data_IF_299729755477
#
_entry.id   IF_299729755477
#
_cell.length_a   1.000
_cell.length_b   1.000
_cell.length_c   1.000
_cell.angle_alpha   90.00
_cell.angle_beta   90.00
_cell.angle_gamma   90.00
#
_symmetry.space_group_name_H-M   'P 1'
#
loop_
_entity.id
_entity.type
_entity.pdbx_description
1 polymer ?
#
# COMPACT_ATOMS: atom_id res chain seq x y z
N UNK A 1 10.82 15.70 10.22
CA UNK A 1 12.38 15.12 10.90
C UNK A 1 13.28 13.89 9.82
N UNK A 2 12.63 13.48 9.09
CA UNK A 2 12.95 11.97 8.83
C UNK A 2 14.21 12.54 7.20
N UNK A 3 13.98 13.87 6.41
CA UNK A 3 15.18 14.56 5.40
C UNK A 3 16.09 15.09 6.13
N UNK A 4 15.87 16.10 7.23
CA UNK A 4 16.85 16.89 7.88
C UNK A 4 17.90 16.09 8.49
N UNK A 5 17.49 15.52 9.39
CA UNK A 5 18.28 14.32 10.27
C UNK A 5 19.22 13.70 9.22
N UNK A 6 19.11 13.49 8.18
CA UNK A 6 20.67 13.06 7.00
C UNK A 6 22.00 13.44 6.99
N UNK A 7 21.78 14.95 7.65
CA UNK A 7 22.77 15.85 7.46
C UNK A 7 23.48 16.29 8.80
N UNK A 8 24.79 16.19 9.07
CA UNK A 8 25.78 15.50 10.07
C UNK A 8 25.35 13.61 11.31
N UNK A 9 25.41 12.95 10.37
CA UNK A 9 24.90 11.93 10.50
C UNK A 9 26.45 11.42 11.36
N UNK A 10 26.43 10.58 12.48
CA UNK A 10 28.06 10.16 12.87
C UNK A 10 28.65 9.77 11.66
N UNK A 11 29.95 9.36 12.31
CA UNK A 11 30.90 9.32 10.96
C UNK A 11 30.85 9.81 9.42
N UNK A 12 30.03 11.01 9.46
CA UNK A 12 30.44 11.57 8.08
C UNK A 12 31.57 12.50 8.92
N UNK A 13 32.77 13.52 7.19
CA UNK A 13 33.35 14.38 7.67
C UNK A 13 32.57 15.63 7.95
N UNK A 14 31.51 15.57 8.30
CA UNK A 14 31.08 17.03 8.66
C UNK A 14 29.83 16.52 10.29
N UNK A 15 30.34 16.69 11.28
CA UNK A 15 29.88 16.57 12.89
C UNK A 15 28.25 17.50 12.41
N UNK A 16 28.14 18.42 12.08
CA UNK A 16 27.36 19.23 12.34
C UNK A 16 26.47 19.28 10.89
N UNK A 17 25.05 19.35 11.23
CA UNK A 17 24.20 19.18 10.20
C UNK A 17 23.37 20.13 9.93
N UNK A 18 23.36 21.15 8.95
CA UNK A 18 22.79 22.16 8.61
C UNK A 18 21.52 21.68 7.14
N UNK A 19 20.07 22.57 7.80
CA UNK A 19 18.73 22.12 6.72
C UNK A 19 18.86 23.55 6.43
N UNK A 20 18.34 23.94 4.61
CA UNK A 20 17.52 25.31 4.18
C UNK A 20 16.69 24.49 3.16
N UNK A 21 16.09 25.74 2.45
CA UNK A 21 15.48 25.96 1.20
C UNK A 21 15.99 26.34 0.24
N UNK A 22 15.36 25.68 -1.22
CA UNK A 22 16.23 26.44 -2.16
C UNK A 22 15.73 27.44 -2.65
N UNK A 23 14.63 27.76 -2.20
CA UNK A 23 13.59 29.33 -2.32
C UNK A 23 13.30 30.15 -1.50
N UNK A 24 14.08 31.37 -0.78
CA UNK A 24 14.15 31.83 0.36
C UNK A 24 12.99 32.01 0.99
N UNK A 25 11.77 32.40 0.03
CA UNK A 25 10.63 32.53 0.84
C UNK A 25 9.64 30.96 1.30
N UNK A 26 10.50 30.08 1.06
CA UNK A 26 9.96 29.17 1.92
C UNK A 26 10.47 28.62 3.32
N UNK A 27 11.73 29.18 3.73
CA UNK A 27 12.22 29.18 4.90
C UNK A 27 11.79 29.74 6.15
N UNK A 28 10.75 30.21 6.16
CA UNK A 28 9.91 30.54 6.96
C UNK A 28 8.96 29.14 8.09
N UNK A 29 8.53 28.21 6.85
CA UNK A 29 7.61 27.18 6.28
C UNK A 29 8.55 26.25 7.14
N UNK A 30 9.43 25.96 6.65
CA UNK A 30 10.94 24.77 6.91
C UNK A 30 10.63 24.90 8.42
N UNK A 31 10.92 25.90 8.95
CA UNK A 31 11.22 26.23 10.55
C UNK A 31 10.49 25.96 11.32
N UNK A 32 8.87 26.84 11.09
CA UNK A 32 7.79 25.85 11.87
C UNK A 32 7.23 24.72 11.53
N UNK A 33 7.49 23.71 10.71
CA UNK A 33 7.48 22.13 10.61
C UNK A 33 8.70 21.84 11.14
N UNK A 34 9.85 21.98 11.70
CA UNK A 34 10.42 21.61 12.37
C UNK A 34 10.65 22.03 13.62
N UNK A 35 9.84 22.82 13.89
CA UNK A 35 9.31 23.32 15.57
C UNK A 35 8.08 22.24 16.20
N UNK A 36 7.25 21.96 14.94
CA UNK A 36 6.01 21.53 15.49
C UNK A 36 6.47 20.01 15.96
N UNK A 37 5.78 19.84 17.71
CA UNK A 37 5.72 18.13 18.32
C UNK A 37 5.19 16.97 16.99
N UNK A 38 6.02 16.13 17.26
CA UNK A 38 6.10 14.75 16.41
C UNK A 38 4.46 14.04 17.13
N UNK A 39 2.90 14.61 16.91
CA UNK A 39 1.66 13.81 17.01
C UNK A 39 1.77 12.30 17.16
N UNK A 40 1.40 11.52 17.98
CA UNK A 40 1.55 9.81 18.46
C UNK A 40 0.92 9.61 17.60
N UNK A 41 0.80 8.29 16.84
CA UNK A 41 0.47 7.04 16.52
C UNK A 41 -0.46 6.66 17.16
N UNK A 42 -2.15 6.73 16.61
CA UNK A 42 -3.22 6.36 17.69
C UNK A 42 -3.87 4.97 17.13
N UNK A 43 -3.40 4.62 15.73
CA UNK A 43 -4.08 3.06 15.19
C UNK A 43 -2.86 2.59 14.29
N UNK A 44 -3.05 1.23 14.50
CA UNK A 44 -2.30 0.31 13.52
C UNK A 44 -3.22 -0.01 12.59
N UNK A 45 -2.76 -0.03 11.57
CA UNK A 45 -2.74 -0.56 9.72
C UNK A 45 -3.16 -2.16 9.85
N UNK A 46 -4.18 -2.50 9.63
CA UNK A 46 -4.21 -4.16 9.16
C UNK A 46 -5.25 -4.29 7.81
N UNK A 47 -4.83 -5.67 7.20
CA UNK A 47 -4.71 -6.09 5.94
C UNK A 47 -5.70 -7.45 6.06
N UNK A 48 -6.67 -7.43 4.86
CA UNK A 48 -7.05 -8.70 5.44
C UNK A 48 -5.97 -10.13 4.73
N UNK A 49 -6.30 -11.48 5.43
CA UNK A 49 -5.38 -12.19 5.13
C UNK A 49 -5.62 -13.29 3.65
N UNK A 50 -5.03 -14.02 2.89
CA UNK A 50 -5.78 -15.10 2.23
C UNK A 50 -6.51 -16.10 2.73
N UNK A 51 -6.78 -16.48 3.89
CA UNK A 51 -7.26 -17.21 4.58
C UNK A 51 -8.69 -16.63 4.91
N UNK A 52 -8.71 -15.56 5.24
CA UNK A 52 -10.07 -14.61 5.27
C UNK A 52 -10.75 -14.44 4.48
N UNK A 53 -10.25 -14.47 2.94
CA UNK A 53 -10.64 -14.05 1.32
C UNK A 53 -11.14 -15.40 1.09
N UNK A 54 -10.38 -16.74 0.96
CA UNK A 54 -10.39 -18.13 1.25
C UNK A 54 -12.23 -18.46 1.68
N UNK A 55 -11.95 -18.00 2.93
CA UNK A 55 -13.15 -18.17 3.68
C UNK A 55 -14.46 -17.95 3.40
N UNK A 56 -14.28 -16.57 2.67
CA UNK A 56 -15.60 -16.22 2.13
C UNK A 56 -16.39 -16.15 1.01
N UNK A 57 -14.89 -16.86 0.23
CA UNK A 57 -15.28 -17.42 -1.02
C UNK A 57 -16.21 -18.84 -0.93
N UNK A 58 -16.07 -19.62 0.28
CA UNK A 58 -17.04 -20.67 0.37
C UNK A 58 -18.30 -20.37 0.77
N UNK A 59 -18.34 -18.87 1.25
CA UNK A 59 -19.62 -18.76 1.76
C UNK A 59 -20.44 -18.06 0.29
N UNK A 60 -19.64 -17.43 -0.58
CA UNK A 60 -19.60 -16.76 -1.76
C UNK A 60 -19.62 -17.21 -3.02
N UNK A 61 -19.79 -18.80 -3.21
CA UNK A 61 -19.25 -18.91 -4.06
C UNK A 61 -19.00 -18.34 -6.11
N UNK A 62 -20.59 -17.57 -5.96
CA UNK A 62 -20.25 -17.11 -7.11
C UNK A 62 -19.83 -15.53 -7.07
N UNK A 63 -19.50 -15.49 -6.20
CA UNK A 63 -18.83 -13.70 -5.89
C UNK A 63 -17.46 -13.79 -6.85
N UNK A 64 -16.91 -12.17 -7.59
CA UNK A 64 -15.64 -12.55 -8.01
C UNK A 64 -14.90 -12.29 -7.32
N UNK A 65 -13.21 -12.37 -7.60
CA UNK A 65 -12.34 -12.08 -5.96
C UNK A 65 -12.98 -10.51 -5.55
N UNK A 66 -12.95 -9.66 -6.73
CA UNK A 66 -13.04 -8.27 -6.53
C UNK A 66 -14.13 -7.88 -5.56
N UNK A 67 -15.25 -8.74 -6.04
CA UNK A 67 -16.73 -8.74 -4.88
C UNK A 67 -16.36 -8.99 -3.76
N UNK A 68 -15.40 -10.45 -3.16
CA UNK A 68 -15.33 -10.60 -1.98
C UNK A 68 -14.43 -10.03 -1.21
N UNK A 69 -13.48 -9.04 -1.49
CA UNK A 69 -12.27 -7.86 -1.26
C UNK A 69 -13.15 -7.07 -0.67
N UNK A 70 -14.31 -6.65 -1.62
CA UNK A 70 -15.27 -5.58 -1.23
C UNK A 70 -16.66 -5.51 -0.38
N UNK A 71 -16.98 -6.92 -0.43
CA UNK A 71 -17.60 -6.89 0.64
C UNK A 71 -17.14 -7.15 1.79
N UNK A 72 -15.50 -7.49 2.22
CA UNK A 72 -14.69 -7.69 3.00
C UNK A 72 -14.49 -7.09 3.93
N UNK A 73 -14.46 -5.97 3.34
CA UNK A 73 -14.10 -4.55 3.63
C UNK A 73 -15.49 -3.70 3.98
N UNK A 74 -16.29 -3.75 3.23
CA UNK A 74 -17.60 -3.81 4.20
C UNK A 74 -18.32 -4.41 5.39
N UNK A 75 -18.20 -4.87 5.41
CA UNK A 75 -18.67 -5.97 6.20
C UNK A 75 -17.43 -5.95 7.71
N UNK A 76 -16.31 -5.78 7.72
CA UNK A 76 -14.90 -5.86 8.80
C UNK A 76 -15.45 -4.50 9.49
N UNK A 77 -15.48 -5.27 10.48
CA UNK A 77 -15.45 -4.44 12.16
C UNK A 77 -14.27 -4.32 13.42
N UNK A 78 -13.49 -3.06 13.37
CA UNK A 78 -12.27 -2.96 13.87
C UNK A 78 -12.26 -2.31 15.15
N UNK A 79 -11.34 -2.84 16.05
CA UNK A 79 -11.25 -1.84 17.33
C UNK A 79 -10.78 -0.49 17.23
N UNK A 80 -10.96 0.44 18.00
CA UNK A 80 -10.55 1.86 17.49
C UNK A 80 -9.15 2.26 17.48
N UNK A 81 -8.39 1.07 17.77
CA UNK A 81 -6.71 0.85 17.85
C UNK A 81 -6.64 0.30 16.37
N UNK A 82 -7.38 0.24 15.70
CA UNK A 82 -7.03 -0.09 14.32
C UNK A 82 -8.10 -0.01 12.82
N UNK A 83 -7.36 0.72 11.82
CA UNK A 83 -7.55 0.93 10.53
C UNK A 83 -7.43 -0.31 9.29
N UNK A 84 -8.36 -0.50 8.19
CA UNK A 84 -8.00 -0.81 6.99
C UNK A 84 -6.89 -0.44 6.41
N UNK A 85 -5.85 -0.83 6.03
CA UNK A 85 -4.25 -0.49 5.04
C UNK A 85 -5.46 0.00 3.70
N UNK A 86 -4.77 0.90 3.20
CA UNK A 86 -4.96 1.78 1.91
C UNK A 86 -4.68 0.13 0.83
N UNK A 87 -6.17 -0.37 0.27
CA UNK A 87 -5.96 -1.69 -0.51
C UNK A 87 -6.32 -1.51 -2.06
N UNK A 88 -5.85 -0.10 -2.35
CA UNK A 88 -6.28 0.37 -3.92
C UNK A 88 -6.07 -0.41 -4.85
N UNK A 89 -4.45 -0.46 -4.58
CA UNK A 89 -3.27 -1.16 -5.51
C UNK A 89 -3.70 -2.72 -5.38
N UNK A 90 -4.11 -2.99 -4.44
CA UNK A 90 -4.65 -5.10 -4.40
C UNK A 90 -5.63 -4.80 -5.03
N UNK A 91 -6.76 -4.41 -5.25
CA UNK A 91 -8.17 -3.98 -5.80
C UNK A 91 -7.67 -3.54 -7.35
N UNK A 92 -6.86 -2.79 -7.78
CA UNK A 92 -6.40 -2.79 -9.16
C UNK A 92 -5.90 -3.57 -9.96
N UNK A 93 -5.32 -4.44 -9.05
CA UNK A 93 -4.38 -5.83 -9.51
C UNK A 93 -5.97 -7.02 -9.53
N UNK A 94 -6.62 -6.88 -8.30
CA UNK A 94 -7.12 -8.21 -8.15
C UNK A 94 -8.59 -7.72 -9.67
N UNK A 95 -8.88 -6.44 -10.09
CA UNK A 95 -9.64 -6.12 -11.30
C UNK A 95 -8.77 -6.78 -12.58
N UNK A 96 -7.44 -6.94 -12.69
CA UNK A 96 -7.33 -7.13 -13.90
C UNK A 96 -7.11 -8.57 -14.42
N UNK A 97 -7.06 -9.67 -13.39
CA UNK A 97 -6.72 -10.77 -13.16
C UNK A 97 -8.09 -11.80 -12.25
N UNK A 98 -9.55 -10.73 -12.48
CA UNK A 98 -10.59 -11.62 -12.26
C UNK A 98 -11.27 -12.46 -13.41
N UNK A 99 -11.02 -12.00 -14.04
CA UNK A 99 -11.48 -13.27 -15.61
C UNK A 99 -10.31 -14.38 -15.28
N UNK A 100 -9.45 -14.44 -15.40
CA UNK A 100 -8.40 -15.59 -14.79
C UNK A 100 -8.95 -16.86 -13.96
N UNK A 101 -8.70 -18.09 -14.35
CA UNK A 101 -9.49 -18.66 -13.31
C UNK A 101 -8.04 -19.58 -12.72
N UNK A 102 -7.88 -18.54 -11.65
CA UNK A 102 -6.68 -18.99 -10.70
C UNK A 102 -7.62 -19.36 -9.03
N UNK A 103 -6.81 -20.02 -8.38
CA UNK A 103 -7.75 -20.12 -7.04
C UNK A 103 -7.18 -18.92 -6.16
N UNK A 104 -8.20 -18.56 -5.11
CA UNK A 104 -8.49 -17.32 -4.39
C UNK A 104 -6.74 -17.16 -4.26
N UNK A 105 -6.45 -18.29 -3.63
CA UNK A 105 -4.80 -18.05 -2.66
C UNK A 105 -3.77 -17.75 -3.87
N UNK A 106 -3.81 -17.90 -5.25
CA UNK A 106 -3.20 -17.55 -6.54
C UNK A 106 -3.39 -16.29 -6.34
N UNK A 107 -4.84 -15.60 -7.05
CA UNK A 107 -5.34 -14.52 -7.04
C UNK A 107 -4.54 -13.45 -6.09
N UNK A 108 -4.48 -14.09 -4.67
CA UNK A 108 -4.33 -13.06 -3.29
C UNK A 108 -2.57 -12.40 -3.50
N UNK A 109 -2.26 -13.84 -4.06
CA UNK A 109 -0.54 -13.20 -4.21
C UNK A 109 -0.42 -12.89 -5.18
N UNK A 110 -0.63 -12.92 -6.12
CA UNK A 110 -0.62 -11.97 -7.55
C UNK A 110 -1.01 -10.56 -6.91
N UNK A 111 -1.65 -10.36 -6.32
CA UNK A 111 -2.56 -9.51 -6.03
C UNK A 111 -1.82 -8.16 -4.68
N UNK A 112 -0.59 -9.46 -4.11
CA UNK A 112 0.78 -8.52 -3.19
C UNK A 112 1.84 -8.60 -4.12
N UNK A 113 1.74 -8.82 -5.04
CA UNK A 113 3.20 -8.51 -6.11
C UNK A 113 3.43 -6.88 -6.11
N UNK A 114 4.20 -6.03 -5.80
CA UNK A 114 4.56 -4.97 -5.72
C UNK A 114 5.02 -4.54 -7.52
N UNK A 115 3.40 -3.74 -8.11
CA UNK A 115 3.55 -3.82 -9.64
C UNK A 115 2.88 -2.21 -9.32
N UNK A 116 3.27 -1.31 -10.19
CA UNK A 116 3.19 0.42 -10.35
C UNK A 116 2.39 -0.20 -11.08
N UNK A 117 1.10 1.03 -10.76
CA UNK A 117 -0.25 0.98 -11.50
C UNK A 117 -0.46 2.19 -12.11
N UNK A 118 0.10 2.98 -11.40
CA UNK A 118 -0.60 4.25 -11.37
C UNK A 118 0.38 5.54 -12.47
N UNK A 119 1.50 5.03 -12.24
CA UNK A 119 2.40 5.37 -13.76
C UNK A 119 1.70 4.75 -14.81
N UNK A 120 1.27 5.16 -16.59
CA UNK A 120 0.61 4.42 -17.70
C UNK A 120 1.63 3.67 -17.57
N UNK A 121 1.44 2.15 -17.51
CA UNK A 121 2.75 1.39 -17.70
C UNK A 121 2.16 0.02 -18.21
N UNK A 122 1.84 0.74 -19.73
CA UNK A 122 0.76 -0.56 -20.63
C UNK A 122 1.80 -1.84 -20.15
N UNK A 123 2.93 -1.74 -20.16
CA UNK A 123 3.93 -3.11 -20.51
C UNK A 123 3.71 -3.84 -19.21
N UNK A 124 3.70 -3.21 -17.93
CA UNK A 124 3.41 -3.67 -16.76
C UNK A 124 2.48 -4.49 -16.80
N UNK A 125 1.19 -4.16 -16.69
CA UNK A 125 -0.03 -4.34 -16.96
C UNK A 125 -0.28 -5.71 -17.99
N UNK A 126 0.41 -5.67 -19.08
CA UNK A 126 0.24 -6.86 -19.43
C UNK A 126 1.25 -7.59 -19.49
N UNK A 127 2.63 -7.42 -18.41
CA UNK A 127 2.77 -8.93 -18.21
C UNK A 127 2.23 -9.43 -17.09
N UNK A 128 1.59 -8.53 -16.12
CA UNK A 128 0.93 -8.99 -15.15
C UNK A 128 -0.15 -10.14 -15.66
N UNK A 129 -0.65 -9.08 -16.72
CA UNK A 129 -1.85 -10.66 -16.79
C UNK A 129 -1.63 -11.45 -17.60
N UNK A 130 -0.10 -11.93 -18.35
CA UNK A 130 -0.18 -12.77 -19.07
C UNK A 130 0.70 -13.39 -18.07
N UNK A 131 1.56 -13.63 -17.28
CA UNK A 131 2.44 -14.13 -16.10
C UNK A 131 1.34 -14.59 -15.42
N UNK A 132 0.10 -14.03 -15.11
CA UNK A 132 -1.27 -14.84 -14.25
C UNK A 132 -1.50 -15.69 -15.19
N UNK A 133 -1.85 -15.36 -16.84
CA UNK A 133 -2.74 -16.73 -17.31
C UNK A 133 -1.59 -17.81 -17.56
N UNK A 134 -0.66 -17.57 -17.53
CA UNK A 134 0.33 -18.73 -18.20
C UNK A 134 0.70 -19.70 -16.66
N UNK A 135 0.02 -19.49 -15.85
CA UNK A 135 -0.36 -20.17 -14.17
C UNK A 135 -1.64 -21.24 -14.24
N UNK A 136 -2.40 -21.54 -14.87
CA UNK A 136 -3.55 -21.70 -15.56
C UNK A 136 -3.04 -22.94 -16.18
#
# INVERSE_FOLDING_TARGET
MQVAGRAGRFQSAYQKGWVTTLRPTDMRLLEAFMKEPIKPIETAGIAPTSEQLETFSYHLPHASFLSIIDMFISISSLSKKFHLCDIEQFRKLAELIDDVPLSIKVKYAFCTAPVDMDVDNGVARACFVRIARRQV
#
